data_IF_974276980833
#
_entry.id   IF_974276980833
#
_cell.length_a   1.000
_cell.length_b   1.000
_cell.length_c   1.000
_cell.angle_alpha   90.00
_cell.angle_beta   90.00
_cell.angle_gamma   90.00
#
_symmetry.space_group_name_H-M   'P 1'
#
loop_
_entity.id
_entity.type
_entity.pdbx_description
1 polymer ?
#
# COMPACT_ATOMS: atom_id res chain seq x y z
N UNK A 1 -12.68 -6.26 0.60
CA UNK A 1 -12.97 -5.80 -0.52
C UNK A 1 -12.58 -6.12 -1.32
N UNK A 2 -11.15 -6.33 -1.82
CA UNK A 2 -10.51 -6.73 -3.19
C UNK A 2 -11.01 -7.98 -3.85
N UNK A 3 -11.14 -9.00 -2.62
CA UNK A 3 -11.61 -10.40 -3.06
C UNK A 3 -13.43 -10.16 -3.44
N UNK A 4 -14.14 -9.07 -3.37
CA UNK A 4 -15.53 -8.88 -3.49
C UNK A 4 -15.39 -8.57 -4.53
N UNK A 5 -14.33 -7.87 -5.10
CA UNK A 5 -14.43 -7.37 -6.91
C UNK A 5 -14.19 -8.46 -7.66
N UNK A 6 -13.21 -8.83 -7.35
CA UNK A 6 -12.42 -10.26 -8.24
C UNK A 6 -13.72 -11.53 -8.27
N UNK A 7 -14.49 -11.58 -7.44
CA UNK A 7 -15.49 -12.52 -7.42
C UNK A 7 -16.68 -12.05 -8.31
N UNK A 8 -16.87 -10.62 -8.45
CA UNK A 8 -17.91 -10.15 -9.08
C UNK A 8 -17.49 -10.11 -10.18
N UNK A 9 -15.94 -9.97 -10.99
CA UNK A 9 -15.27 -9.93 -12.22
C UNK A 9 -15.50 -11.42 -12.78
N UNK A 10 -15.62 -12.31 -11.88
CA UNK A 10 -15.79 -13.42 -12.39
C UNK A 10 -16.98 -14.17 -12.58
N UNK A 11 -17.66 -13.38 -11.46
CA UNK A 11 -19.13 -14.30 -11.51
C UNK A 11 -20.49 -13.61 -12.16
N UNK A 12 -20.17 -12.48 -12.08
CA UNK A 12 -21.28 -11.33 -12.10
C UNK A 12 -22.07 -11.34 -10.95
N UNK A 13 -22.09 -11.85 -9.65
CA UNK A 13 -22.80 -11.94 -8.63
C UNK A 13 -22.30 -10.56 -7.63
N UNK A 14 -23.62 -9.63 -7.31
CA UNK A 14 -22.93 -8.53 -6.80
C UNK A 14 -23.09 -8.40 -5.02
N UNK A 15 -23.90 -9.64 -4.97
CA UNK A 15 -24.11 -10.13 -3.02
C UNK A 15 -22.91 -9.87 -2.09
N UNK A 16 -21.23 -10.14 -2.77
CA UNK A 16 -20.22 -9.80 -2.12
C UNK A 16 -19.64 -8.60 -2.39
N UNK A 17 -19.82 -7.98 -3.33
CA UNK A 17 -19.65 -6.70 -3.53
C UNK A 17 -20.26 -5.59 -3.32
N UNK A 18 -21.92 -5.91 -2.85
CA UNK A 18 -22.63 -4.88 -2.14
C UNK A 18 -22.33 -5.11 -0.70
N UNK A 19 -21.73 -6.18 -0.01
CA UNK A 19 -21.22 -6.10 1.08
C UNK A 19 -19.83 -4.60 1.66
N UNK A 20 -19.03 -5.74 0.24
CA UNK A 20 -17.58 -4.41 0.34
C UNK A 20 -17.83 -3.22 0.11
N UNK A 21 -19.16 -2.83 -0.64
CA UNK A 21 -19.49 -1.09 -0.89
C UNK A 21 -19.64 -0.41 0.39
N UNK A 22 -20.92 -1.39 0.93
CA UNK A 22 -20.84 -0.96 2.48
C UNK A 22 -20.17 -0.71 3.31
N UNK A 23 -19.12 -1.69 3.32
CA UNK A 23 -18.20 -1.65 4.11
C UNK A 23 -16.94 -0.28 4.41
N UNK A 24 -16.62 -0.21 2.73
CA UNK A 24 -16.09 0.73 2.06
C UNK A 24 -16.42 2.21 1.92
N UNK A 25 -18.47 1.87 2.44
CA UNK A 25 -18.83 3.25 2.62
C UNK A 25 -18.43 3.90 4.24
N UNK A 26 -18.51 2.66 4.99
CA UNK A 26 -18.47 2.97 6.37
C UNK A 26 -17.04 3.87 6.73
N UNK A 27 -15.98 2.92 5.77
CA UNK A 27 -14.74 3.65 6.22
C UNK A 27 -14.32 4.96 5.80
N UNK A 28 -14.92 5.32 4.53
CA UNK A 28 -14.94 6.64 3.89
C UNK A 28 -15.88 7.84 4.66
N UNK A 29 -17.03 7.54 5.79
CA UNK A 29 -17.47 8.38 6.39
C UNK A 29 -16.81 8.64 7.67
N UNK A 30 -15.87 7.44 8.16
CA UNK A 30 -15.84 7.69 9.30
C UNK A 30 -14.01 8.01 9.59
N UNK A 31 -13.48 7.79 8.43
CA UNK A 31 -11.89 7.61 8.64
C UNK A 31 -12.08 9.41 7.03
N UNK A 32 -11.18 9.94 7.49
CA UNK A 32 -10.76 10.88 6.37
C UNK A 32 -10.25 12.75 7.15
N UNK A 33 -9.88 13.42 6.62
CA UNK A 33 -9.16 14.46 6.80
C UNK A 33 -10.57 16.07 7.49
N UNK A 34 -11.81 15.26 7.21
CA UNK A 34 -12.64 16.61 7.47
C UNK A 34 -13.00 16.26 9.07
N UNK A 35 -13.43 17.65 9.77
CA UNK A 35 -14.07 17.32 11.00
C UNK A 35 -14.96 16.39 11.54
N UNK A 36 -14.63 16.00 12.08
CA UNK A 36 -15.48 14.11 12.88
C UNK A 36 -15.35 13.40 12.23
N UNK A 37 -14.08 13.18 11.19
CA UNK A 37 -13.89 11.92 10.96
C UNK A 37 -12.12 11.56 11.62
N UNK A 38 -12.04 10.42 11.72
CA UNK A 38 -10.83 10.14 12.24
C UNK A 38 -9.55 10.31 11.04
N UNK A 39 -8.49 11.08 11.34
CA UNK A 39 -7.73 11.19 10.73
C UNK A 39 -6.37 10.33 10.82
N UNK A 40 -6.53 8.93 10.63
CA UNK A 40 -5.79 7.77 10.88
C UNK A 40 -5.39 7.15 9.45
N UNK A 41 -4.54 5.92 9.27
CA UNK A 41 -4.02 5.27 8.19
C UNK A 41 -4.68 3.99 8.33
N UNK A 42 -4.65 3.04 7.61
CA UNK A 42 -4.46 1.67 7.90
C UNK A 42 -3.49 0.99 8.08
N UNK A 43 -3.38 0.43 9.21
CA UNK A 43 -2.12 -0.40 9.84
C UNK A 43 -1.57 -1.35 9.27
N UNK A 44 -2.07 -1.51 8.11
CA UNK A 44 -1.92 -2.74 7.19
C UNK A 44 -1.91 -1.82 5.80
N UNK A 45 -0.94 -1.70 5.20
CA UNK A 45 -1.26 -0.88 3.23
C UNK A 45 -1.72 -2.62 2.45
N UNK A 46 -2.83 -2.08 2.04
CA UNK A 46 -3.79 -3.12 0.74
C UNK A 46 -5.01 -2.17 1.14
N UNK A 47 -5.27 -1.19 1.94
CA UNK A 47 -6.62 -0.66 1.46
C UNK A 47 -6.52 0.29 0.14
N UNK A 48 -5.71 0.82 0.07
CA UNK A 48 -5.34 1.53 -0.79
C UNK A 48 -5.92 1.01 -2.41
N UNK A 49 -5.22 -0.42 -2.30
CA UNK A 49 -5.21 -0.79 -3.79
C UNK A 49 -6.60 -1.48 -3.55
N UNK A 50 -6.49 -1.86 -2.88
CA UNK A 50 -8.27 -2.61 -2.91
C UNK A 50 -9.55 -1.04 -2.74
N UNK A 51 -9.52 -0.02 -2.88
CA UNK A 51 -10.66 0.91 -3.13
C UNK A 51 -9.98 1.71 -4.26
N UNK A 52 -8.39 1.56 -4.71
CA UNK A 52 -8.50 1.59 -6.29
C UNK A 52 -9.44 0.89 -7.11
N UNK A 53 -9.50 -0.46 -7.32
CA UNK A 53 -10.17 -1.69 -7.49
C UNK A 53 -11.96 -1.42 -7.47
N UNK A 54 -12.17 -0.82 -6.22
CA UNK A 54 -13.57 -0.68 -5.87
C UNK A 54 -13.77 0.75 -6.87
N UNK A 55 -13.03 1.65 -7.17
CA UNK A 55 -13.77 2.74 -7.64
C UNK A 55 -13.78 2.53 -9.69
N UNK A 56 -12.77 1.62 -9.86
CA UNK A 56 -12.89 0.68 -10.77
C UNK A 56 -14.24 -0.08 -11.32
N UNK A 57 -14.32 -0.72 -10.17
CA UNK A 57 -15.54 -1.76 -10.64
C UNK A 57 -16.70 -1.07 -10.50
N UNK A 58 -17.26 0.66 -9.55
CA UNK A 58 -18.24 1.24 -8.93
C UNK A 58 -18.28 2.63 -9.77
N UNK A 59 -17.80 2.99 -10.26
CA UNK A 59 -17.17 4.40 -10.69
C UNK A 59 -17.24 5.58 -9.57
N UNK A 60 -16.95 5.13 -8.30
CA UNK A 60 -17.31 6.37 -7.29
C UNK A 60 -16.47 6.70 -7.50
N UNK A 61 -16.24 7.93 -7.45
CA UNK A 61 -14.66 8.43 -6.67
C UNK A 61 -14.49 8.93 -5.58
N UNK A 62 -15.47 8.51 -4.51
CA UNK A 62 -15.46 8.24 -3.35
C UNK A 62 -14.23 7.85 -2.44
N UNK A 63 -14.33 6.34 -3.41
CA UNK A 63 -13.10 5.25 -3.06
C UNK A 63 -11.70 5.53 -3.53
N UNK A 64 -10.99 6.18 -4.45
CA UNK A 64 -10.61 6.66 -4.90
C UNK A 64 -9.75 8.03 -4.44
N UNK A 65 -10.56 8.97 -3.92
CA UNK A 65 -10.19 10.19 -2.87
C UNK A 65 -9.39 9.28 -1.49
N UNK A 66 -10.56 8.16 -0.77
CA UNK A 66 -10.14 7.43 0.46
C UNK A 66 -8.48 7.25 -0.12
N UNK A 67 -8.51 6.46 -1.13
CA UNK A 67 -7.00 5.56 -1.45
C UNK A 67 -5.83 6.32 -1.43
N UNK A 68 -5.59 7.82 -1.90
CA UNK A 68 -5.08 8.75 -1.98
C UNK A 68 -5.00 9.18 -0.81
N UNK A 69 -5.61 9.95 -0.23
CA UNK A 69 -5.94 10.22 1.49
C UNK A 69 -4.60 9.53 2.62
N UNK A 70 -5.07 7.91 2.23
CA UNK A 70 -4.34 7.07 3.00
C UNK A 70 -2.60 7.58 2.47
N UNK A 71 -2.57 7.73 1.45
CA UNK A 71 -1.03 7.15 0.76
C UNK A 71 -1.22 8.77 1.47
N UNK A 72 -1.75 9.99 1.35
CA UNK A 72 -0.89 11.13 1.80
C UNK A 72 -0.78 11.31 2.82
N UNK A 73 -1.51 10.88 3.49
CA UNK A 73 -1.17 11.04 5.23
C UNK A 73 -0.52 10.29 5.78
N UNK A 74 -0.41 9.10 5.39
CA UNK A 74 0.71 8.01 5.90
C UNK A 74 2.40 8.98 6.01
N UNK A 75 2.60 8.72 7.26
CA UNK A 75 3.75 9.35 7.67
C UNK A 75 3.71 10.74 8.15
N UNK A 76 2.54 11.35 7.95
CA UNK A 76 2.24 12.80 8.73
C UNK A 76 1.69 12.50 9.73
N UNK A 77 1.17 11.33 10.29
CA UNK A 77 0.66 10.78 11.89
C UNK A 77 1.78 10.78 12.70
N UNK A 78 1.29 10.63 14.13
CA UNK A 78 2.07 10.87 14.99
C UNK A 78 2.81 9.38 15.11
N UNK A 79 3.12 8.54 14.84
CA UNK A 79 3.44 7.00 14.13
C UNK A 79 4.56 7.10 13.71
N UNK A 80 5.44 7.22 13.66
CA UNK A 80 6.94 7.39 13.12
C UNK A 80 7.74 6.15 13.16
N UNK A 81 7.40 4.93 12.69
CA UNK A 81 8.29 3.94 12.04
C UNK A 81 8.14 3.38 11.02
N UNK A 82 9.33 2.85 10.80
CA UNK A 82 9.76 2.42 9.39
C UNK A 82 8.95 0.53 9.13
N UNK A 83 8.62 -0.16 10.23
CA UNK A 83 7.55 -1.40 10.06
C UNK A 83 6.69 -1.02 9.37
N UNK A 84 5.83 0.18 9.28
CA UNK A 84 4.56 0.12 8.43
C UNK A 84 4.91 1.50 7.34
N UNK A 85 6.31 1.86 7.43
CA UNK A 85 6.72 2.74 6.24
C UNK A 85 5.53 4.00 6.42
N UNK A 86 5.74 4.44 8.14
CA UNK A 86 5.46 5.47 8.32
C UNK A 86 6.39 6.74 8.81
N UNK A 87 7.59 6.48 8.77
CA UNK A 87 8.80 6.83 9.33
C UNK A 87 8.79 8.23 8.56
N UNK A 88 8.39 8.61 6.95
CA UNK A 88 8.58 9.62 6.58
C UNK A 88 7.39 9.83 5.57
N UNK A 89 6.71 10.88 5.31
CA UNK A 89 5.88 10.95 4.23
C UNK A 89 6.13 10.16 2.59
N UNK A 90 5.56 10.13 2.16
CA UNK A 90 5.34 8.64 1.29
C UNK A 90 5.90 9.36 -0.33
N UNK A 91 5.78 10.40 -0.39
CA UNK A 91 6.54 11.36 -1.50
C UNK A 91 7.49 11.09 -1.34
N UNK A 92 8.27 11.51 0.01
CA UNK A 92 9.61 11.32 0.50
C UNK A 92 10.74 10.46 0.85
N UNK A 93 9.68 9.49 0.60
CA UNK A 93 10.48 7.66 0.69
C UNK A 93 11.64 7.41 -0.54
N UNK A 94 12.67 6.74 -0.34
CA UNK A 94 13.92 7.00 -1.37
C UNK A 94 14.57 5.31 -1.47
N UNK A 95 14.21 4.67 0.01
CA UNK A 95 14.90 3.77 0.38
C UNK A 95 13.73 2.10 0.83
N UNK A 96 13.60 1.63 0.34
CA UNK A 96 12.67 0.37 1.11
C UNK A 96 13.00 0.21 2.67
N UNK A 97 11.95 0.07 3.51
CA UNK A 97 12.57 -0.17 4.85
C UNK A 97 11.39 -1.13 5.34
N UNK A 98 11.59 -1.11 6.46
CA UNK A 98 10.26 -2.35 7.26
C UNK A 98 9.93 -2.73 6.64
N UNK A 99 8.83 -3.31 6.99
CA UNK A 99 8.25 -4.88 6.80
C UNK A 99 7.98 -4.99 5.18
N UNK A 100 8.67 -5.94 4.38
CA UNK A 100 8.71 -5.79 3.37
C UNK A 100 7.19 -6.40 2.67
N UNK A 101 6.33 -6.45 2.95
CA UNK A 101 5.11 -7.62 2.52
C UNK A 101 3.99 -5.91 2.34
N UNK A 102 3.96 -5.46 4.08
CA UNK A 102 3.31 -4.07 3.44
C UNK A 102 4.23 -3.05 2.95
N UNK A 103 5.28 -2.82 2.70
CA UNK A 103 5.89 -1.90 1.97
C UNK A 103 5.23 -2.41 0.37
N UNK A 104 5.52 -3.31 -0.44
CA UNK A 104 5.40 -3.52 -1.62
C UNK A 104 3.48 -3.82 -2.15
N UNK A 105 2.88 -3.93 -0.68
CA UNK A 105 1.44 -3.20 -1.02
C UNK A 105 1.39 -2.01 -1.12
N UNK A 106 2.07 -1.47 -0.38
CA UNK A 106 1.69 0.69 -0.34
C UNK A 106 2.46 1.12 -2.04
N UNK A 107 3.31 0.04 -2.28
CA UNK A 107 3.91 0.60 -3.66
C UNK A 107 3.22 -0.02 -4.91
N UNK A 108 2.00 -1.35 -4.76
CA UNK A 108 1.45 -1.27 -5.50
C UNK A 108 -0.07 -0.08 -5.77
N UNK A 109 -0.31 0.02 -4.34
CA UNK A 109 -1.41 1.64 -4.18
C UNK A 109 -0.98 2.63 -4.43
N UNK A 110 0.57 3.48 -4.25
CA UNK A 110 0.92 3.94 -5.45
C UNK A 110 0.58 4.11 -6.75
N UNK A 111 0.92 3.17 -7.51
CA UNK A 111 1.00 2.48 -8.83
C UNK A 111 -0.44 2.56 -9.09
N UNK A 112 -1.58 2.24 -8.73
CA UNK A 112 -2.72 2.76 -8.91
C UNK A 112 -3.20 4.03 -8.74
N UNK A 113 -3.15 4.48 -7.91
CA UNK A 113 -3.53 5.95 -7.79
C UNK A 113 -3.20 6.97 -8.50
N UNK A 114 -1.64 6.90 -8.82
CA UNK A 114 -0.97 7.65 -10.03
C UNK A 114 -1.74 7.17 -11.15
N UNK A 115 -1.67 6.17 -11.57
CA UNK A 115 -2.28 5.61 -12.97
C UNK A 115 -3.93 6.32 -13.57
N UNK A 116 -4.18 6.31 -11.98
CA UNK A 116 -6.11 6.50 -11.94
C UNK A 116 -6.00 8.17 -11.70
N UNK A 117 -5.00 8.70 -11.11
CA UNK A 117 -5.16 10.19 -11.14
C UNK A 117 -4.64 11.32 -12.08
N UNK A 118 -3.56 10.66 -12.47
CA UNK A 118 -2.02 11.25 -13.19
C UNK A 118 -1.07 11.99 -12.38
N UNK A 119 -1.42 11.67 -11.42
CA UNK A 119 -0.20 12.25 -10.01
C UNK A 119 1.00 11.87 -10.00
N UNK A 120 2.31 11.89 -10.59
CA UNK A 120 3.31 11.64 -11.38
C UNK A 120 4.28 11.85 -9.77
N UNK A 121 3.86 12.07 -9.30
CA UNK A 121 4.97 12.45 -7.95
C UNK A 121 4.44 10.90 -7.17
N UNK A 122 3.61 10.28 -6.99
CA UNK A 122 4.39 9.03 -6.53
C UNK A 122 5.17 8.14 -7.91
N UNK A 123 4.81 8.00 -8.91
CA UNK A 123 5.85 7.47 -9.94
C UNK A 123 7.36 7.96 -9.36
N UNK A 124 7.80 9.14 -9.30
CA UNK A 124 9.34 9.57 -9.08
C UNK A 124 9.96 8.72 -7.45
N UNK A 125 8.42 8.80 -6.61
CA UNK A 125 8.71 8.05 -5.30
C UNK A 125 9.15 6.69 -5.53
N UNK A 126 8.18 5.83 -6.52
CA UNK A 126 8.03 4.86 -6.93
C UNK A 126 9.41 3.93 -7.68
N UNK A 127 10.25 4.75 -8.79
CA UNK A 127 10.83 4.90 -9.13
C UNK A 127 12.56 5.02 -8.18
N UNK A 128 12.91 5.79 -7.25
CA UNK A 128 13.16 5.87 -6.81
C UNK A 128 13.72 4.77 -5.41
N UNK A 129 12.77 4.24 -5.17
CA UNK A 129 12.25 2.80 -4.55
C UNK A 129 12.73 1.71 -4.93
N UNK A 130 12.27 1.57 -6.44
CA UNK A 130 12.67 0.47 -7.38
C UNK A 130 13.81 0.61 -7.40
N UNK A 131 14.73 1.42 -7.85
CA UNK A 131 16.16 1.54 -8.02
C UNK A 131 16.61 0.77 -6.41
N UNK A 132 16.41 1.56 -5.37
CA UNK A 132 17.09 1.13 -3.81
C UNK A 132 16.74 -0.68 -4.34
N UNK A 133 15.69 -1.22 -4.45
CA UNK A 133 14.95 -2.59 -4.01
C UNK A 133 16.03 -3.03 -5.23
N UNK A 134 16.11 -3.28 -6.20
CA UNK A 134 16.54 -3.72 -7.77
C UNK A 134 18.28 -3.42 -7.31
N UNK A 135 18.46 -2.80 -6.91
CA UNK A 135 20.05 -2.38 -6.75
C UNK A 135 20.87 -2.95 -5.91
N UNK A 136 19.95 -3.20 -4.30
CA UNK A 136 20.82 -3.20 -3.20
C UNK A 136 19.99 -4.22 -2.35
N UNK A 137 18.65 -4.36 -2.41
CA UNK A 137 17.66 -5.49 -1.55
C UNK A 137 17.11 -6.69 -2.25
N UNK A 138 17.26 -7.13 -3.49
CA UNK A 138 16.80 -7.91 -3.93
C UNK A 138 17.77 -9.44 -4.08
N UNK A 139 17.17 -10.03 -3.61
CA UNK A 139 17.84 -11.45 -3.90
C UNK A 139 17.91 -11.67 -5.12
N UNK A 140 19.28 -13.13 -5.53
CA UNK A 140 19.28 -13.74 -6.56
C UNK A 140 17.98 -14.60 -7.03
N UNK A 141 16.80 -14.75 -6.14
CA UNK A 141 15.97 -15.55 -6.52
C UNK A 141 14.51 -14.58 -6.78
N UNK A 142 15.30 -13.33 -6.64
CA UNK A 142 14.02 -12.61 -7.11
C UNK A 142 13.19 -11.96 -5.81
N UNK A 143 13.44 -12.55 -4.76
CA UNK A 143 12.68 -11.88 -3.20
C UNK A 143 13.11 -11.03 -2.69
N UNK A 144 12.63 -10.57 -1.32
CA UNK A 144 13.12 -9.52 -1.43
C UNK A 144 12.52 -9.72 0.86
N UNK A 145 13.41 -8.91 1.55
CA UNK A 145 13.20 -9.24 2.74
C UNK A 145 14.20 -10.07 3.58
N UNK A 146 15.18 -9.27 4.57
CA UNK A 146 16.06 -10.03 5.02
C UNK A 146 16.41 -10.30 6.07
N UNK A 147 15.10 -9.92 7.38
CA UNK A 147 15.11 -10.41 8.13
C UNK A 147 13.65 -10.66 8.92
N UNK A 148 13.64 -11.77 10.04
CA UNK A 148 12.43 -12.33 10.43
C UNK A 148 12.44 -11.28 11.58
N UNK A 149 12.90 -10.45 12.24
CA UNK A 149 13.11 -9.33 12.87
C UNK A 149 12.29 -8.31 12.32
N UNK A 150 10.64 -8.38 12.53
CA UNK A 150 9.40 -7.34 11.79
C UNK A 150 9.12 -7.74 10.12
N UNK A 151 9.98 -8.88 9.67
CA UNK A 151 9.77 -9.59 8.25
C UNK A 151 9.94 -8.39 7.41
N UNK A 152 11.05 -7.78 7.63
CA UNK A 152 11.98 -6.69 7.13
C UNK A 152 12.92 -6.28 5.91
N UNK A 153 13.10 -5.52 5.18
CA UNK A 153 14.54 -5.23 4.23
C UNK A 153 15.02 -4.92 5.59
N UNK A 154 16.42 -5.66 5.41
CA UNK A 154 17.39 -4.93 5.75
C UNK A 154 18.36 -4.19 5.30
N UNK A 155 19.47 -3.51 5.59
CA UNK A 155 20.52 -2.55 5.53
C UNK A 155 20.71 -2.82 3.82
N UNK A 156 20.86 -1.98 3.03
CA UNK A 156 21.27 -2.15 2.12
C UNK A 156 22.75 -3.07 1.67
N UNK A 157 23.11 -4.22 0.71
CA UNK A 157 23.62 -5.19 0.64
C UNK A 157 23.77 -5.98 1.89
N UNK A 158 22.51 -6.03 2.68
CA UNK A 158 22.63 -7.12 3.81
C UNK A 158 21.21 -8.01 2.97
N UNK A 159 22.01 -9.19 2.58
CA UNK A 159 20.95 -10.37 2.00
C UNK A 159 21.41 -11.24 2.63
N UNK A 160 21.43 -11.95 3.70
CA UNK A 160 22.12 -13.45 4.57
C UNK A 160 21.42 -14.67 3.94
N UNK A 161 22.00 -15.44 3.61
CA UNK A 161 21.28 -16.85 3.02
C UNK A 161 20.68 -17.50 3.81
N UNK A 162 20.31 -17.12 5.19
CA UNK A 162 19.79 -17.63 6.05
C UNK A 162 19.05 -17.11 7.11
N UNK A 163 18.70 -16.01 6.36
CA UNK A 163 17.05 -15.22 7.00
C UNK A 163 16.51 -14.15 6.06
N UNK A 164 16.58 -15.03 4.75
CA UNK A 164 15.47 -14.71 3.52
C UNK A 164 14.19 -14.90 4.07
N UNK A 165 13.19 -13.86 4.34
CA UNK A 165 11.60 -13.82 5.62
C UNK A 165 11.48 -12.64 4.89
N UNK A 166 9.59 -13.03 4.67
CA UNK A 166 8.86 -13.11 3.48
C UNK A 166 9.20 -13.04 1.84
N UNK A 167 10.21 -13.51 1.90
CA UNK A 167 10.74 -13.32 0.28
C UNK A 167 9.54 -13.54 -0.69
N UNK A 168 8.78 -14.78 -0.59
CA UNK A 168 8.10 -15.19 -1.43
C UNK A 168 6.55 -14.58 -1.52
N UNK A 169 5.97 -13.81 -0.70
CA UNK A 169 5.31 -12.91 -0.21
C UNK A 169 5.29 -11.58 -0.68
N UNK A 170 6.43 -11.12 -1.03
CA UNK A 170 6.78 -9.95 -1.20
C UNK A 170 7.45 -9.60 -2.59
#
# INVERSE_FOLDING_TARGET
>A
VEGAVAHWQATGSRKFLDIAIRYADCVVREVGPNPGQACVVPGHQIAEMALCKLYLATGNKKYLKEAKFFLDYRGKTSIKQEYSQSHKPVLEQDEAVGHAVRATYMYAGMADVAALTGDTAYIHAIDRIWDNIVSKKLYITGGIGATNNGEAFGKNYELPNMSAYCETCA
#
